data_IF_575019489957
#
_entry.id   IF_575019489957
#
_cell.length_a   1.000
_cell.length_b   1.000
_cell.length_c   1.000
_cell.angle_alpha   90.00
_cell.angle_beta   90.00
_cell.angle_gamma   90.00
#
_symmetry.space_group_name_H-M   'P 1'
#
loop_
_entity.id
_entity.type
_entity.pdbx_description
1 polymer ?
#
# COMPACT_ATOMS: atom_id res chain seq x y z
N UNK A 1 -16.91 -19.15 0.55
CA UNK A 1 -17.64 -18.28 1.76
C UNK A 1 -18.86 -17.73 1.24
N UNK A 2 -20.02 -17.44 2.50
CA UNK A 2 -21.38 -16.63 2.13
C UNK A 2 -21.00 -15.42 0.75
N UNK A 3 -22.35 -15.02 0.26
CA UNK A 3 -22.29 -13.89 -0.64
C UNK A 3 -22.41 -12.82 0.07
N UNK A 4 -22.75 -12.70 1.50
CA UNK A 4 -22.67 -11.12 2.30
C UNK A 4 -21.55 -11.25 3.11
N UNK A 5 -20.67 -12.40 3.19
CA UNK A 5 -19.11 -12.00 3.63
C UNK A 5 -18.41 -11.43 2.43
N UNK A 6 -18.70 -12.02 0.71
CA UNK A 6 -17.82 -11.20 -0.23
C UNK A 6 -18.13 -9.77 -0.39
N UNK A 7 -19.06 -9.35 -0.35
CA UNK A 7 -20.27 -7.52 -0.19
C UNK A 7 -19.41 -7.33 1.00
N UNK A 8 -19.48 -7.57 2.32
CA UNK A 8 -18.29 -7.06 2.96
C UNK A 8 -17.12 -6.51 2.76
N UNK A 9 -15.90 -7.77 2.50
CA UNK A 9 -15.17 -7.67 2.35
C UNK A 9 -14.60 -6.54 0.97
N UNK A 10 -15.94 -6.63 -0.08
CA UNK A 10 -15.27 -5.74 -1.25
C UNK A 10 -15.61 -4.15 -0.74
N UNK A 11 -16.76 -4.18 -0.21
CA UNK A 11 -16.80 -2.73 1.13
C UNK A 11 -15.46 -1.94 1.29
N UNK A 12 -15.11 -3.12 2.35
CA UNK A 12 -13.56 -3.21 3.10
C UNK A 12 -12.75 -2.43 1.90
N UNK A 13 -12.59 -3.69 1.15
CA UNK A 13 -10.99 -3.14 0.24
C UNK A 13 -11.59 -2.33 -0.79
N UNK A 14 -12.55 -1.51 -0.83
CA UNK A 14 -12.70 -0.26 -1.88
C UNK A 14 -12.57 0.67 -0.91
N UNK A 15 -12.87 0.98 0.38
CA UNK A 15 -12.66 1.92 1.47
C UNK A 15 -11.03 1.76 1.54
N UNK A 16 -10.59 1.14 1.53
CA UNK A 16 -9.30 1.05 1.38
C UNK A 16 -8.45 1.39 0.41
N UNK A 17 -9.13 1.03 -0.75
CA UNK A 17 -8.21 1.61 -2.01
C UNK A 17 -8.42 3.27 -1.79
N UNK A 18 -9.18 3.67 -1.55
CA UNK A 18 -9.09 5.32 -1.45
C UNK A 18 -8.83 5.58 -0.38
N UNK A 19 -8.64 5.03 0.47
CA UNK A 19 -7.61 5.47 1.41
C UNK A 19 -5.66 5.71 0.93
N UNK A 20 -5.46 4.73 0.62
CA UNK A 20 -4.29 4.45 -0.02
C UNK A 20 -4.48 5.39 -1.59
N UNK A 21 -5.07 5.37 -2.30
CA UNK A 21 -5.14 6.61 -3.51
C UNK A 21 -4.92 7.82 -2.88
N UNK A 22 -6.06 8.48 -1.61
CA UNK A 22 -5.36 9.98 -1.37
C UNK A 22 -4.11 9.94 -0.52
N UNK A 23 -3.51 8.88 0.04
CA UNK A 23 -1.95 8.76 0.18
C UNK A 23 -1.10 9.66 -0.42
N UNK A 24 -1.21 7.88 -1.57
CA UNK A 24 -0.68 8.45 -2.78
C UNK A 24 -0.47 9.80 -3.72
N UNK A 25 -1.68 10.28 -3.62
CA UNK A 25 -2.02 11.63 -4.10
C UNK A 25 -0.87 12.79 -3.49
N UNK A 26 -1.09 12.67 -2.22
CA UNK A 26 -0.84 13.55 -0.99
C UNK A 26 0.93 13.27 -0.79
N UNK A 27 1.53 12.28 -1.57
CA UNK A 27 3.06 12.05 -1.12
C UNK A 27 3.60 12.53 -2.68
N UNK A 28 3.10 12.22 -3.43
CA UNK A 28 3.14 12.66 -5.30
C UNK A 28 3.26 14.11 -4.85
N UNK A 29 2.23 14.80 -4.17
CA UNK A 29 2.23 16.49 -4.17
C UNK A 29 3.12 17.12 -3.72
N UNK A 30 3.10 16.32 -2.39
CA UNK A 30 4.51 16.82 -1.43
C UNK A 30 5.93 16.76 -2.26
N UNK A 31 6.27 15.55 -2.37
CA UNK A 31 7.68 15.65 -3.59
C UNK A 31 7.67 16.23 -4.78
N UNK A 32 6.68 16.88 -5.69
CA UNK A 32 6.47 17.90 -6.64
C UNK A 32 6.53 19.20 -5.92
N UNK A 33 6.05 20.03 -5.12
CA UNK A 33 5.93 20.96 -4.50
C UNK A 33 7.57 21.36 -3.75
N UNK A 34 8.16 20.18 -3.11
CA UNK A 34 9.61 20.31 -2.92
C UNK A 34 10.70 20.37 -4.08
N UNK A 35 10.48 19.94 -5.41
CA UNK A 35 11.49 19.86 -6.32
C UNK A 35 11.26 21.46 -6.86
N UNK A 36 9.98 21.99 -6.87
CA UNK A 36 9.40 23.38 -7.49
C UNK A 36 10.30 24.60 -6.45
N UNK A 37 10.71 24.22 -4.99
CA UNK A 37 11.38 25.25 -4.39
C UNK A 37 12.79 25.20 -4.24
N UNK A 38 13.16 24.10 -5.01
CA UNK A 38 14.65 23.77 -5.53
C UNK A 38 15.31 24.56 -6.32
N UNK A 39 14.16 24.95 -7.29
CA UNK A 39 14.10 25.49 -8.81
C UNK A 39 14.20 26.99 -8.30
N UNK A 40 13.39 27.39 -7.89
CA UNK A 40 13.42 28.98 -7.33
C UNK A 40 14.63 29.67 -6.69
N UNK A 41 15.98 28.84 -6.32
CA UNK A 41 16.49 29.94 -6.34
C UNK A 41 16.81 30.76 -4.82
N UNK A 42 16.35 31.04 -4.57
CA UNK A 42 16.41 31.95 -2.93
C UNK A 42 17.48 30.87 -2.24
N UNK A 43 18.59 32.10 -2.21
CA UNK A 43 20.75 32.07 -1.75
C UNK A 43 20.78 32.14 -0.48
N UNK A 44 19.56 32.44 0.58
CA UNK A 44 19.62 32.91 1.70
C UNK A 44 20.76 31.57 2.82
N UNK A 45 21.73 31.41 2.37
CA UNK A 45 22.60 30.77 3.92
C UNK A 45 23.28 29.36 2.74
N UNK A 46 24.36 29.18 2.52
CA UNK A 46 24.92 28.48 1.75
C UNK A 46 25.39 26.96 2.75
N UNK A 47 25.25 27.46 4.31
CA UNK A 47 26.22 26.62 5.01
C UNK A 47 25.25 26.22 5.65
N UNK A 48 23.90 26.78 5.81
CA UNK A 48 22.80 25.72 6.24
C UNK A 48 22.17 25.23 5.29
N UNK A 49 22.36 25.34 4.02
CA UNK A 49 21.62 24.72 2.64
C UNK A 49 22.08 23.03 2.72
N UNK A 50 23.79 23.25 2.60
CA UNK A 50 24.04 21.51 2.60
C UNK A 50 23.99 20.06 3.63
N UNK A 51 23.46 21.18 5.24
CA UNK A 51 22.96 19.75 5.96
C UNK A 51 21.59 19.14 5.65
N UNK A 52 20.84 20.61 5.10
CA UNK A 52 19.38 20.77 4.82
C UNK A 52 19.27 19.39 3.50
N UNK A 53 20.19 19.72 2.23
CA UNK A 53 20.06 19.23 1.21
C UNK A 53 20.29 17.67 1.53
N UNK A 54 20.87 17.01 2.37
CA UNK A 54 20.94 15.68 2.73
C UNK A 54 19.80 14.98 3.05
N UNK A 55 19.14 15.91 4.08
CA UNK A 55 17.60 15.37 5.02
C UNK A 55 16.57 15.78 3.74
N UNK A 56 16.87 16.50 3.03
CA UNK A 56 15.84 16.86 1.78
C UNK A 56 15.57 15.89 0.92
N UNK A 57 16.92 15.38 0.48
CA UNK A 57 17.25 14.12 -0.35
C UNK A 57 16.59 12.36 0.26
N UNK A 58 16.75 12.63 1.59
CA UNK A 58 16.63 11.90 2.37
C UNK A 58 14.88 11.64 2.76
N UNK A 59 14.15 12.69 3.02
CA UNK A 59 12.76 12.79 2.74
C UNK A 59 12.13 12.53 1.48
N UNK A 60 12.54 13.20 0.45
CA UNK A 60 12.14 12.86 -0.67
C UNK A 60 11.85 10.92 -0.79
N UNK A 61 13.66 10.73 -0.97
CA UNK A 61 13.57 8.95 -1.08
C UNK A 61 12.84 8.05 -0.11
N UNK A 62 12.26 8.59 0.94
CA UNK A 62 11.46 8.18 1.93
C UNK A 62 9.73 7.92 1.51
N UNK A 63 9.98 9.30 0.83
CA UNK A 63 8.17 9.82 0.67
C UNK A 63 8.46 8.48 -0.98
N UNK A 64 9.08 8.51 -1.95
CA UNK A 64 9.22 7.91 -3.22
C UNK A 64 9.04 6.46 -2.48
N UNK A 65 9.58 5.73 -1.32
CA UNK A 65 9.23 4.64 -0.89
C UNK A 65 7.63 4.07 -0.31
N UNK A 66 7.58 5.10 0.37
CA UNK A 66 6.22 4.97 0.30
C UNK A 66 5.16 4.99 -0.65
N UNK A 67 5.40 6.19 -1.43
CA UNK A 67 4.34 5.91 -2.83
C UNK A 67 4.52 4.43 -3.49
N UNK A 68 5.52 3.97 -3.57
CA UNK A 68 5.93 2.49 -4.05
C UNK A 68 4.72 1.87 -3.60
N UNK A 69 5.14 1.39 -2.12
CA UNK A 69 4.59 0.62 -1.17
C UNK A 69 2.99 0.56 -1.48
N UNK A 70 2.29 2.07 -1.44
CA UNK A 70 1.21 2.43 -1.18
C UNK A 70 0.04 2.36 -2.82
N UNK A 71 1.35 1.88 -4.17
CA UNK A 71 1.26 1.79 -5.36
C UNK A 71 0.62 0.34 -5.37
N UNK A 72 1.83 -0.47 -5.13
CA UNK A 72 1.80 -1.75 -4.42
C UNK A 72 0.63 -2.48 -4.03
N UNK A 73 -0.07 -1.89 -2.77
CA UNK A 73 -0.92 -2.17 -2.18
C UNK A 73 -2.32 -2.01 -2.74
N UNK A 74 -2.58 -0.95 -3.52
CA UNK A 74 -3.69 -0.46 -4.18
C UNK A 74 -3.46 -1.58 -5.45
N UNK A 75 -2.56 -1.86 -6.45
CA UNK A 75 -2.60 -3.18 -6.94
C UNK A 75 -3.02 -4.87 -6.14
N UNK A 76 -2.13 -4.77 -5.48
CA UNK A 76 -2.81 -5.98 -4.23
C UNK A 76 -4.17 -6.06 -4.10
N UNK A 77 -4.60 -4.65 -4.12
CA UNK A 77 -6.62 -4.39 -3.72
C UNK A 77 -7.26 -5.17 -5.20
N UNK A 78 -6.88 -4.58 -5.81
CA UNK A 78 -7.37 -4.96 -7.11
C UNK A 78 -7.63 -6.26 -7.53
N UNK A 79 -6.29 -7.21 -7.42
CA UNK A 79 -5.79 -8.42 -7.65
C UNK A 79 -7.24 -9.28 -6.49
N UNK A 80 -7.45 -8.73 -5.49
CA UNK A 80 -8.36 -9.44 -4.42
C UNK A 80 -10.01 -8.48 -4.45
N UNK A 81 -10.08 -8.09 -5.19
CA UNK A 81 -11.79 -7.38 -5.87
C UNK A 81 -11.58 -8.58 -6.96
N UNK A 82 -10.88 -8.67 -8.03
CA UNK A 82 -10.96 -9.81 -9.49
C UNK A 82 -11.22 -10.85 -8.33
N UNK A 83 -10.69 -11.10 -7.57
CA UNK A 83 -10.70 -12.88 -6.62
C UNK A 83 -12.22 -12.69 -6.10
N UNK A 84 -12.68 -11.61 -5.97
CA UNK A 84 -14.22 -11.39 -5.28
C UNK A 84 -15.00 -11.50 -6.35
N UNK A 85 -14.66 -11.35 -7.45
CA UNK A 85 -15.51 -11.23 -8.41
C UNK A 85 -15.43 -12.89 -8.90
N UNK A 86 -14.41 -13.56 -9.72
CA UNK A 86 -14.11 -14.66 -9.75
C UNK A 86 -14.82 -15.78 -8.28
N UNK A 87 -15.28 -15.43 -7.32
CA UNK A 87 -15.73 -16.05 -6.03
C UNK A 87 -14.33 -17.04 -5.49
N UNK A 88 -13.28 -16.71 -5.86
CA UNK A 88 -12.15 -17.41 -4.91
C UNK A 88 -11.14 -17.03 -4.53
N UNK A 89 -11.88 -15.98 -3.63
CA UNK A 89 -11.64 -14.98 -2.74
C UNK A 89 -11.55 -16.29 -1.14
N UNK A 90 -10.32 -15.30 -0.26
CA UNK A 90 -10.51 -16.48 0.99
C UNK A 90 -9.89 -17.93 0.56
N UNK A 91 -9.29 -18.34 -0.71
CA UNK A 91 -8.94 -20.03 -1.10
C UNK A 91 -7.70 -19.38 -0.85
N UNK A 92 -6.50 -20.25 0.04
CA UNK A 92 -4.95 -20.33 -0.01
C UNK A 92 -4.62 -20.49 -1.23
N UNK A 93 -3.99 -19.61 -2.13
CA UNK A 93 -3.07 -20.60 -3.29
C UNK A 93 -2.23 -21.63 -3.00
N UNK A 94 -1.28 -21.40 -1.31
CA UNK A 94 -0.65 -22.60 -1.85
C UNK A 94 -1.26 -24.05 -1.42
N UNK A 95 -2.27 -23.69 0.08
CA UNK A 95 -2.86 -25.43 0.62
C UNK A 95 -4.07 -25.84 -0.33
N UNK A 96 -4.70 -24.13 -1.09
CA UNK A 96 -5.96 -25.00 -1.45
C UNK A 96 -7.16 -24.48 -0.48
N UNK A 97 -6.58 -24.42 1.18
CA UNK A 97 -7.57 -24.52 1.82
C UNK A 97 -7.95 -22.90 2.31
N UNK A 98 -9.27 -23.32 2.63
CA UNK A 98 -10.12 -21.79 3.04
C UNK A 98 -8.91 -21.20 4.32
N UNK A 99 -9.18 -20.10 3.92
CA UNK A 99 -8.07 -18.48 4.53
C UNK A 99 -9.47 -18.21 6.17
N UNK A 100 -8.98 -18.14 7.21
CA UNK A 100 -9.83 -17.81 8.41
C UNK A 100 -10.40 -16.65 8.23
N UNK A 101 -11.64 -16.32 8.53
CA UNK A 101 -12.56 -14.65 8.06
C UNK A 101 -11.74 -13.51 9.22
N UNK A 102 -10.90 -14.05 10.27
CA UNK A 102 -10.47 -13.02 11.17
C UNK A 102 -9.53 -12.59 10.44
N UNK A 103 -8.50 -13.40 9.67
CA UNK A 103 -7.58 -13.18 9.32
C UNK A 103 -7.43 -12.24 8.08
N UNK A 104 -8.75 -12.19 7.22
CA UNK A 104 -8.86 -11.62 6.25
C UNK A 104 -9.72 -10.59 6.70
N UNK A 105 -9.92 -10.12 7.79
CA UNK A 105 -10.26 -8.93 8.78
C UNK A 105 -9.49 -8.06 8.98
N UNK A 106 -8.34 -9.03 9.48
CA UNK A 106 -7.08 -7.61 9.31
C UNK A 106 -5.94 -7.80 8.24
N UNK A 107 -5.91 -8.10 7.73
CA UNK A 107 -5.09 -8.32 6.01
C UNK A 107 -6.00 -9.12 4.97
N UNK A 108 -6.70 -8.01 4.94
CA UNK A 108 -7.61 -8.58 3.20
C UNK A 108 -7.15 -8.64 1.98
N UNK A 109 -5.78 -8.13 1.65
CA UNK A 109 -5.45 -8.71 0.24
C UNK A 109 -4.05 -9.91 0.26
N UNK A 110 -4.28 -10.21 1.80
CA UNK A 110 -3.53 -11.69 1.83
C UNK A 110 -4.12 -13.01 1.00
N UNK A 111 -3.16 -13.87 0.27
CA UNK A 111 -3.30 -14.98 -0.60
C UNK A 111 -3.31 -15.99 -0.03
N UNK A 112 -2.27 -16.27 1.53
CA UNK A 112 -1.50 -16.82 1.83
C UNK A 112 -2.49 -17.57 3.37
N UNK A 113 -2.31 -18.58 3.47
CA UNK A 113 -3.30 -18.75 4.97
C UNK A 113 -2.66 -18.67 6.32
N UNK A 114 -2.68 -18.73 7.43
CA UNK A 114 -1.75 -19.01 8.60
C UNK A 114 -0.59 -20.34 8.42
N UNK A 115 -1.08 -21.04 8.35
CA UNK A 115 -0.26 -22.48 8.22
C UNK A 115 0.49 -22.32 6.85
N UNK A 116 0.25 -22.21 5.70
CA UNK A 116 1.17 -22.11 4.80
C UNK A 116 2.39 -20.99 5.04
N UNK A 117 1.84 -19.74 5.83
CA UNK A 117 3.03 -18.55 6.01
C UNK A 117 4.11 -19.37 7.29
N UNK A 118 3.33 -19.76 8.19
CA UNK A 118 4.32 -20.73 8.87
C UNK A 118 5.60 -21.57 8.28
N UNK A 119 4.49 -22.39 7.48
CA UNK A 119 5.71 -23.10 6.26
C UNK A 119 6.68 -22.32 6.02
N UNK A 120 6.50 -21.62 5.00
CA UNK A 120 7.54 -20.33 4.65
C UNK A 120 8.83 -20.23 5.22
N UNK A 121 8.36 -20.06 6.37
CA UNK A 121 8.93 -19.55 7.60
C UNK A 121 10.05 -20.48 8.31
N UNK A 122 10.62 -21.70 7.92
CA UNK A 122 11.23 -22.63 7.98
C UNK A 122 12.16 -23.18 7.32
#
# INVERSE_FOLDING_TARGET
>A
MSKKDLEFFKELLLKKKKKAQKNLEYLKSTVLDSTTKEASGDHSSYSYHMADQGTDAMEREKSFMFAARDEKFIKQIDEALERIENETYGICRVTGNLIQKERLIAVPTTTISVDAKKADKK
#
